data_IF_142190176135
#
_entry.id   IF_142190176135
#
_cell.length_a   1.000
_cell.length_b   1.000
_cell.length_c   1.000
_cell.angle_alpha   90.00
_cell.angle_beta   90.00
_cell.angle_gamma   90.00
#
_symmetry.space_group_name_H-M   'P 1'
#
loop_
_entity.id
_entity.type
_entity.pdbx_description
1 polymer ?
#
# COMPACT_ATOMS: atom_id res chain seq x y z
N UNK A 1 17.83 -28.89 -3.45
CA UNK A 1 17.31 -27.75 -2.44
C UNK A 1 17.61 -26.36 -2.69
N UNK A 2 16.43 -25.38 -3.24
CA UNK A 2 16.50 -24.16 -3.40
C UNK A 2 16.86 -23.60 -1.77
N UNK A 3 17.77 -23.06 -1.42
CA UNK A 3 18.22 -22.17 -0.55
C UNK A 3 16.96 -21.25 -0.55
N UNK A 4 16.13 -20.82 0.91
CA UNK A 4 15.47 -19.80 0.76
C UNK A 4 16.10 -18.20 0.79
N UNK A 5 15.43 -17.50 -0.77
CA UNK A 5 15.41 -16.38 -0.92
C UNK A 5 14.88 -15.55 0.04
N UNK A 6 15.44 -14.24 0.71
CA UNK A 6 14.59 -13.52 1.15
C UNK A 6 13.56 -12.96 0.87
N UNK A 7 12.47 -12.70 0.93
CA UNK A 7 11.35 -12.04 0.28
C UNK A 7 11.26 -10.92 -0.42
N UNK A 8 10.75 -10.91 -1.43
CA UNK A 8 11.16 -9.74 -2.55
C UNK A 8 9.62 -8.79 -1.86
N UNK A 9 10.53 -7.35 -1.51
CA UNK A 9 9.24 -6.57 -1.21
C UNK A 9 8.21 -5.71 -2.90
N UNK A 10 9.30 -5.75 -3.34
CA UNK A 10 8.49 -5.31 -4.49
C UNK A 10 7.30 -6.42 -5.17
N UNK A 11 7.28 -7.30 -5.28
CA UNK A 11 6.76 -8.21 -5.60
C UNK A 11 5.33 -8.15 -4.76
N UNK A 12 5.23 -7.48 -3.30
CA UNK A 12 4.04 -7.27 -2.72
C UNK A 12 3.61 -5.83 -2.53
N UNK A 13 4.24 -5.20 -2.94
CA UNK A 13 4.06 -3.54 -3.56
C UNK A 13 3.18 -3.47 -4.51
N UNK A 14 3.74 -4.29 -5.96
CA UNK A 14 2.96 -4.72 -6.98
C UNK A 14 1.27 -5.57 -7.10
N UNK A 15 1.45 -6.33 -6.10
CA UNK A 15 0.35 -6.99 -5.29
C UNK A 15 -0.88 -6.15 -4.82
N UNK A 16 -0.29 -5.35 -4.16
CA UNK A 16 -1.51 -3.75 -3.54
C UNK A 16 -1.40 -3.15 -4.43
N UNK A 17 -0.74 -2.36 -5.39
CA UNK A 17 -1.18 -1.88 -6.31
C UNK A 17 -2.21 -2.00 -7.36
N UNK A 18 -2.01 -3.60 -7.92
CA UNK A 18 -3.05 -4.19 -8.48
C UNK A 18 -4.28 -4.52 -7.85
N UNK A 19 -4.48 -4.92 -6.31
CA UNK A 19 -5.76 -4.94 -5.66
C UNK A 19 -6.22 -3.08 -5.75
N UNK A 20 -5.70 -2.40 -5.32
CA UNK A 20 -6.32 -1.20 -5.61
C UNK A 20 -6.60 -0.98 -6.99
N UNK A 21 -6.02 -0.41 -8.10
CA UNK A 21 -6.17 -0.33 -9.56
C UNK A 21 -7.57 -1.61 -9.76
N UNK A 22 -7.67 -2.64 -9.49
CA UNK A 22 -8.79 -3.82 -9.37
C UNK A 22 -10.49 -3.26 -8.78
N UNK A 23 -10.12 -2.14 -8.12
CA UNK A 23 -11.25 -1.32 -7.22
C UNK A 23 -11.10 -0.23 -8.26
N UNK A 24 -10.63 0.24 -9.26
CA UNK A 24 -10.65 1.52 -9.76
C UNK A 24 -10.00 2.44 -9.54
N UNK A 25 -8.94 2.19 -8.66
CA UNK A 25 -8.05 3.67 -8.25
C UNK A 25 -7.22 3.86 -9.29
N UNK A 26 -6.58 5.46 -9.41
CA UNK A 26 -5.20 5.52 -9.94
C UNK A 26 -4.61 5.46 -8.31
N UNK A 27 -3.25 4.69 -9.01
CA UNK A 27 -2.26 4.30 -7.84
C UNK A 27 -0.67 5.20 -8.21
N UNK A 28 -0.06 5.54 -7.65
CA UNK A 28 1.17 6.07 -7.18
C UNK A 28 2.43 5.54 -6.76
N UNK A 29 3.61 5.09 -6.72
CA UNK A 29 4.69 5.33 -5.84
C UNK A 29 5.29 6.34 -5.68
N UNK A 30 5.81 5.76 -4.33
CA UNK A 30 6.74 7.25 -3.66
C UNK A 30 6.59 8.63 -3.69
N UNK A 31 5.38 8.70 -4.16
CA UNK A 31 5.11 10.06 -5.13
C UNK A 31 4.22 10.25 -5.85
N UNK A 32 3.67 11.16 -6.67
CA UNK A 32 2.69 12.32 -7.93
C UNK A 32 3.90 12.06 -8.75
N UNK A 33 3.81 12.02 -10.21
CA UNK A 33 4.54 12.21 -10.92
C UNK A 33 4.84 13.95 -10.66
N UNK A 34 6.29 14.34 -11.38
CA UNK A 34 6.65 15.51 -11.15
C UNK A 34 6.26 16.67 -12.37
N UNK A 35 6.11 15.65 -13.45
CA UNK A 35 6.23 16.78 -14.74
C UNK A 35 5.53 17.90 -14.83
N UNK A 36 5.97 19.16 -15.99
CA UNK A 36 5.16 20.32 -15.53
C UNK A 36 3.78 19.75 -16.61
N UNK A 37 3.42 18.54 -17.03
CA UNK A 37 2.28 18.60 -17.72
C UNK A 37 1.29 17.79 -16.99
N UNK A 38 1.81 17.18 -15.79
CA UNK A 38 0.84 17.02 -14.98
C UNK A 38 -0.09 17.46 -14.08
N UNK A 39 -1.34 16.97 -14.09
CA UNK A 39 -2.31 17.52 -12.91
C UNK A 39 -3.07 16.18 -12.71
N UNK A 40 -3.46 16.82 -10.93
CA UNK A 40 -3.43 15.76 -10.08
C UNK A 40 -5.18 15.44 -10.54
N UNK A 41 -5.24 14.04 -10.70
CA UNK A 41 -6.76 13.65 -11.02
C UNK A 41 -7.43 13.58 -9.86
N UNK A 42 -8.79 13.88 -9.51
CA UNK A 42 -10.20 13.92 -8.73
C UNK A 42 -9.89 13.00 -7.58
N UNK A 43 -9.14 12.13 -7.82
CA UNK A 43 -9.68 11.03 -6.71
C UNK A 43 -7.89 9.56 -7.13
N UNK A 44 -7.19 9.35 -6.03
CA UNK A 44 -5.76 8.53 -6.20
C UNK A 44 -5.18 7.97 -4.73
N UNK A 45 -4.90 7.18 -4.72
CA UNK A 45 -3.75 6.53 -3.83
C UNK A 45 -2.35 7.19 -4.15
N UNK A 46 -1.24 6.79 -3.27
CA UNK A 46 -0.02 6.93 -2.83
C UNK A 46 0.45 5.71 -2.33
N UNK A 47 1.19 5.03 -2.71
CA UNK A 47 2.30 3.93 -1.63
C UNK A 47 2.99 4.35 -1.14
N UNK A 48 3.43 4.16 0.12
CA UNK A 48 4.88 4.76 0.67
C UNK A 48 5.15 3.39 1.14
N UNK A 49 5.96 2.84 0.93
CA UNK A 49 6.56 0.84 1.64
C UNK A 49 7.19 0.92 2.00
N UNK A 50 8.01 0.39 2.94
CA UNK A 50 9.06 0.51 3.85
C UNK A 50 9.46 -0.75 3.40
N UNK A 51 10.87 -0.92 2.97
CA UNK A 51 11.70 -1.75 2.90
C UNK A 51 11.47 -3.02 3.31
N UNK A 52 10.51 -3.46 4.22
CA UNK A 52 10.26 -4.39 4.98
C UNK A 52 11.56 -5.09 5.66
N UNK A 53 11.37 -5.93 6.06
CA UNK A 53 12.10 -6.84 7.17
C UNK A 53 11.81 -8.78 7.07
N UNK A 54 12.77 -9.42 6.56
CA UNK A 54 12.88 -10.87 6.59
C UNK A 54 12.63 -11.88 8.10
N UNK A 55 11.46 -11.78 8.76
CA UNK A 55 11.56 -11.96 10.26
C UNK A 55 11.58 -13.46 9.95
N UNK A 56 11.99 -13.80 11.18
CA UNK A 56 12.27 -15.74 11.61
C UNK A 56 10.66 -16.17 11.26
N UNK A 57 10.87 -17.69 10.85
CA UNK A 57 9.83 -18.22 10.95
C UNK A 57 9.88 -19.82 11.74
N UNK A 58 11.45 -19.92 12.84
CA UNK A 58 11.24 -20.75 13.62
C UNK A 58 12.43 -20.65 14.31
N UNK A 59 12.52 -21.33 15.69
CA UNK A 59 13.50 -21.34 16.35
C UNK A 59 14.58 -21.89 15.67
N UNK A 60 14.49 -22.09 14.86
CA UNK A 60 15.68 -22.85 13.64
C UNK A 60 16.45 -21.57 13.00
N UNK A 61 16.14 -20.49 13.17
CA UNK A 61 16.78 -19.25 12.39
C UNK A 61 16.57 -19.00 10.73
N UNK A 62 15.28 -19.88 10.51
CA UNK A 62 14.95 -19.74 8.83
C UNK A 62 13.76 -18.10 8.43
N UNK A 63 14.35 -17.26 8.02
CA UNK A 63 13.80 -16.35 7.57
C UNK A 63 13.34 -16.16 6.33
N UNK A 64 12.04 -16.48 6.51
CA UNK A 64 11.23 -17.39 5.33
C UNK A 64 10.29 -16.45 5.11
N UNK A 65 9.51 -15.49 6.16
CA UNK A 65 8.05 -15.09 6.37
C UNK A 65 8.60 -13.28 6.20
N UNK A 66 7.67 -12.95 5.27
CA UNK A 66 7.76 -11.54 5.34
C UNK A 66 6.63 -11.04 6.12
N UNK A 67 6.92 -10.08 6.68
CA UNK A 67 6.59 -9.12 7.61
C UNK A 67 6.69 -7.47 7.24
N UNK A 68 6.03 -6.81 6.66
CA UNK A 68 6.44 -5.18 6.29
C UNK A 68 5.25 -4.41 6.41
N UNK A 69 5.59 -2.84 6.88
CA UNK A 69 4.58 -1.84 6.47
C UNK A 69 4.20 -1.10 5.89
N UNK A 70 3.23 -0.25 5.24
CA UNK A 70 2.99 0.14 4.44
C UNK A 70 2.00 1.34 3.95
N UNK A 71 2.30 2.83 4.14
CA UNK A 71 1.16 3.74 3.97
C UNK A 71 1.28 3.81 2.80
N UNK A 72 -0.63 3.83 2.55
CA UNK A 72 -1.61 4.37 1.90
C UNK A 72 -2.07 5.74 2.08
N UNK A 73 -1.39 6.76 1.23
CA UNK A 73 -2.00 8.08 1.43
C UNK A 73 -3.41 8.29 0.40
N UNK A 74 -4.53 8.17 0.99
CA UNK A 74 -5.63 8.40 0.41
C UNK A 74 -5.85 10.21 -0.44
N UNK A 75 -6.13 10.13 -1.41
CA UNK A 75 -6.08 12.26 -1.83
C UNK A 75 -7.22 11.80 -3.11
N UNK A 76 -7.65 12.90 -2.28
CA UNK A 76 -8.87 13.68 -3.47
C UNK A 76 -9.18 15.68 -3.14
N UNK A 77 -9.95 15.86 -3.99
CA UNK A 77 -10.43 17.48 -4.34
C UNK A 77 -11.17 17.70 -2.92
N UNK A 78 -11.83 16.89 -2.36
CA UNK A 78 -12.16 17.43 -1.04
C UNK A 78 -12.19 16.27 0.01
N UNK A 79 -12.33 16.52 1.20
CA UNK A 79 -13.08 15.33 2.49
C UNK A 79 -14.14 14.64 1.94
N UNK A 80 -15.25 14.45 1.07
CA UNK A 80 -16.00 13.33 0.91
C UNK A 80 -14.67 12.32 -0.36
N UNK A 81 -14.52 12.95 -1.47
CA UNK A 81 -13.81 12.25 -2.52
C UNK A 81 -12.40 11.50 -1.52
N UNK A 82 -11.73 12.36 -0.61
CA UNK A 82 -11.13 11.72 -0.02
C UNK A 82 -11.05 10.21 1.08
N UNK A 83 -12.71 10.57 1.51
CA UNK A 83 -12.92 9.72 2.28
C UNK A 83 -13.52 8.31 1.31
N UNK A 84 -13.99 8.35 -0.15
CA UNK A 84 -14.53 7.52 -1.14
C UNK A 84 -12.87 6.87 -1.37
N UNK A 85 -11.90 7.47 -1.40
CA UNK A 85 -10.87 6.79 -1.59
C UNK A 85 -10.49 6.15 -0.78
N UNK A 86 -10.64 6.70 0.77
CA UNK A 86 -10.14 5.25 1.84
C UNK A 86 -11.47 3.83 1.89
N UNK A 87 -12.43 4.57 1.39
CA UNK A 87 -13.36 3.43 1.84
C UNK A 87 -13.36 1.92 0.51
N UNK A 88 -12.73 2.85 -0.42
CA UNK A 88 -12.35 1.50 -1.98
C UNK A 88 -10.89 1.01 -1.34
N UNK A 89 -10.11 1.31 -0.34
CA UNK A 89 -8.31 1.24 -0.30
C UNK A 89 -9.09 -0.38 0.48
N UNK A 90 -10.04 0.24 2.09
CA UNK A 90 -10.16 -0.37 3.04
C UNK A 90 -10.90 -1.85 2.41
N UNK A 91 -11.93 -2.01 1.28
CA UNK A 91 -12.79 -2.80 0.77
C UNK A 91 -11.30 -3.92 -0.07
N UNK A 92 -10.40 -3.15 -1.03
CA UNK A 92 -9.19 -3.73 -1.56
C UNK A 92 -8.39 -4.43 -0.37
N UNK A 93 -8.25 -3.95 0.50
CA UNK A 93 -6.79 -4.43 1.79
C UNK A 93 -7.89 -5.52 2.68
N UNK A 94 -9.33 -5.32 2.42
CA UNK A 94 -9.82 -6.74 3.16
C UNK A 94 -9.71 -8.16 2.64
N UNK A 95 -8.84 -8.27 1.60
CA UNK A 95 -8.99 -9.47 0.96
C UNK A 95 -7.47 -9.96 1.15
N UNK A 96 -7.12 -11.28 1.09
CA UNK A 96 -5.47 -11.91 0.96
C UNK A 96 -5.19 -11.16 -0.37
N UNK A 97 -3.94 -10.82 -0.51
CA UNK A 97 -2.86 -10.26 -1.43
C UNK A 97 -2.42 -11.32 -2.54
N UNK A 98 -2.38 -11.67 -3.95
CA UNK A 98 -1.81 -12.04 -4.73
C UNK A 98 -0.90 -12.37 -4.39
N UNK A 99 0.42 -12.94 -4.56
CA UNK A 99 1.71 -12.80 -4.44
C UNK A 99 2.60 -14.48 -5.17
N UNK A 100 2.77 -14.45 -5.90
CA UNK A 100 3.23 -15.56 -6.75
C UNK A 100 4.33 -16.37 -6.06
N UNK A 101 3.89 -18.02 -5.66
CA UNK A 101 4.95 -18.47 -4.53
C UNK A 101 4.53 -18.52 -3.00
N UNK A 102 3.29 -17.36 -2.85
CA UNK A 102 3.06 -16.72 -1.44
C UNK A 102 1.75 -17.28 -0.76
N UNK A 103 1.44 -17.39 0.39
CA UNK A 103 0.30 -17.53 1.09
C UNK A 103 0.26 -16.06 2.16
N UNK A 104 -0.50 -14.89 1.49
CA UNK A 104 -0.82 -14.08 2.29
C UNK A 104 -1.72 -13.74 3.17
N UNK A 105 -2.03 -13.03 4.18
CA UNK A 105 -3.16 -12.62 5.06
C UNK A 105 -3.60 -11.64 4.64
N UNK A 106 -5.15 -10.98 4.67
CA UNK A 106 -5.48 -10.11 4.55
C UNK A 106 -4.66 -8.76 5.62
N UNK A 107 -3.92 -7.76 4.82
CA UNK A 107 -3.32 -6.53 5.39
C UNK A 107 -4.04 -5.63 6.49
N UNK A 108 -3.57 -5.85 7.87
CA UNK A 108 -4.47 -5.10 8.61
C UNK A 108 -4.11 -3.68 9.11
N UNK A 109 -5.13 -3.04 8.95
CA UNK A 109 -5.51 -1.69 8.97
C UNK A 109 -5.03 -0.86 10.46
N UNK A 110 -3.75 -0.23 10.37
CA UNK A 110 -3.15 0.01 11.30
C UNK A 110 -3.46 1.61 11.92
N UNK A 111 -4.30 2.29 11.01
CA UNK A 111 -5.18 3.56 11.53
C UNK A 111 -3.52 4.33 10.93
N UNK A 112 -3.86 5.76 11.02
CA UNK A 112 -3.17 6.56 10.84
C UNK A 112 -3.73 8.28 10.96
N UNK A 113 -2.96 9.21 11.03
CA UNK A 113 -3.28 10.62 11.41
C UNK A 113 -4.79 10.76 10.80
N UNK A 114 -5.32 11.80 11.25
CA UNK A 114 -6.81 12.12 10.71
C UNK A 114 -6.86 13.10 9.22
N UNK A 115 -7.57 13.06 8.94
CA UNK A 115 -7.86 13.56 7.32
C UNK A 115 -7.29 15.35 7.32
N UNK A 116 -6.25 15.34 6.76
CA UNK A 116 -5.95 16.53 6.76
C UNK A 116 -6.17 17.39 5.00
N UNK A 117 -5.65 18.59 4.89
CA UNK A 117 -6.04 19.51 3.59
C UNK A 117 -4.37 19.70 3.37
N UNK A 118 -3.87 19.76 2.07
CA UNK A 118 -2.64 20.19 1.62
C UNK A 118 -2.60 21.01 0.53
N UNK A 119 -2.22 22.56 1.24
CA UNK A 119 -1.71 23.89 0.57
C UNK A 119 -0.98 24.14 -0.02
N UNK A 120 0.03 22.98 -0.01
CA UNK A 120 1.27 23.09 -0.98
C UNK A 120 1.38 22.93 -2.29
N UNK A 121 0.36 21.97 -2.24
CA UNK A 121 0.23 21.88 -3.87
C UNK A 121 -1.14 22.79 -4.22
N UNK A 122 -1.17 22.42 -5.83
CA UNK A 122 -2.06 23.57 -6.46
C UNK A 122 -2.93 22.68 -7.60
N UNK A 123 -4.18 22.68 -7.76
CA UNK A 123 -5.31 22.89 -7.17
C UNK A 123 -5.23 22.77 -5.37
N UNK A 124 -5.23 22.88 -4.06
CA UNK A 124 -4.98 22.16 -2.69
C UNK A 124 -5.94 21.21 -2.75
N UNK A 125 -5.49 20.17 -1.89
CA UNK A 125 -5.89 18.71 -2.05
C UNK A 125 -5.98 17.87 -0.75
N UNK A 126 -6.73 17.21 -0.46
CA UNK A 126 -7.14 16.87 1.41
C UNK A 126 -6.15 15.04 0.79
N UNK A 127 -5.77 15.09 2.05
CA UNK A 127 -4.94 13.70 1.91
C UNK A 127 -5.45 12.73 3.30
N UNK A 128 -5.41 11.39 3.28
CA UNK A 128 -5.82 10.53 4.87
C UNK A 128 -4.83 9.58 4.61
N UNK A 129 -3.79 9.54 5.19
CA UNK A 129 -2.92 8.21 5.06
C UNK A 129 -3.63 7.23 6.05
N UNK A 130 -3.14 5.63 5.70
CA UNK A 130 -3.71 4.94 6.30
C UNK A 130 -2.20 3.98 6.44
N UNK A 131 -2.15 3.94 7.42
CA UNK A 131 -0.82 2.52 7.65
C UNK A 131 -1.60 1.19 7.34
N UNK A 132 -0.97 0.40 6.90
CA UNK A 132 -1.24 -1.61 6.47
C UNK A 132 -0.03 -2.46 6.81
N UNK A 133 0.00 -3.87 8.03
CA UNK A 133 0.63 -4.60 7.89
C UNK A 133 0.60 -5.57 7.02
N UNK A 134 1.50 -6.02 5.83
CA UNK A 134 1.29 -7.18 5.51
C UNK A 134 2.64 -8.13 5.77
N UNK A 135 1.71 -9.31 5.48
CA UNK A 135 2.18 -10.54 5.88
C UNK A 135 1.99 -11.63 4.97
N UNK A 136 3.18 -12.55 4.77
CA UNK A 136 3.03 -13.94 3.99
C UNK A 136 4.09 -14.66 4.17
N UNK A 137 3.42 -16.10 3.91
CA UNK A 137 4.67 -17.15 3.87
C UNK A 137 5.07 -17.74 2.89
N UNK A 138 5.98 -18.18 2.47
CA UNK A 138 5.96 -19.67 1.24
C UNK A 138 4.80 -20.31 1.56
N UNK A 139 4.67 -20.89 -0.53
CA UNK A 139 2.99 -21.53 -0.47
C UNK A 139 3.79 -22.80 -0.88
#
# INVERSE_FOLDING_TARGET
MVSPSPPDVLAHVDAVQAALEGVGLTVYLGGTPTSSSWSPPDKFAVLYPDPGMAVRESLADERTHFDSTMQITCVGGDPERTLWVAGRVRRAMSQPLTVEGRQCWPPEDLGGPPLARDDDVTPPLWFLPVQYRICSTPA
#
